data_IF_750456163734
#
_entry.id   IF_750456163734
#
_cell.length_a   1.000
_cell.length_b   1.000
_cell.length_c   1.000
_cell.angle_alpha   90.00
_cell.angle_beta   90.00
_cell.angle_gamma   90.00
#
_symmetry.space_group_name_H-M   'P 1'
#
loop_
_entity.id
_entity.type
_entity.pdbx_description
1 polymer ?
#
# COMPACT_ATOMS: atom_id res chain seq x y z
N UNK A 1 -13.09 3.91 4.86
CA UNK A 1 -12.45 2.92 5.94
C UNK A 1 -11.69 4.02 6.83
N UNK A 2 -12.41 3.51 8.16
CA UNK A 2 -11.56 4.34 9.16
C UNK A 2 -10.31 3.63 9.91
N UNK A 3 -9.27 4.37 9.36
CA UNK A 3 -7.99 4.10 9.87
C UNK A 3 -7.86 4.09 11.28
N UNK A 4 -7.33 2.96 11.87
CA UNK A 4 -6.59 3.40 13.61
C UNK A 4 -5.40 3.22 13.79
N UNK A 5 -4.58 3.16 14.52
CA UNK A 5 -3.16 2.44 15.24
C UNK A 5 -2.90 1.31 14.95
N UNK A 6 -4.19 0.33 14.52
CA UNK A 6 -3.95 -1.30 14.63
C UNK A 6 -4.17 -1.84 13.35
N UNK A 7 -3.82 -0.51 12.18
CA UNK A 7 -3.90 -1.13 11.22
C UNK A 7 -2.31 -1.53 10.62
N UNK A 8 -1.99 -2.45 9.60
CA UNK A 8 -0.97 -2.91 8.99
C UNK A 8 -1.14 -2.24 7.91
N UNK A 9 0.35 -1.92 7.13
CA UNK A 9 0.56 -1.17 6.18
C UNK A 9 1.02 -2.55 5.05
N UNK A 10 0.10 -2.42 3.82
CA UNK A 10 0.51 -3.21 2.85
C UNK A 10 1.26 -2.49 1.67
N UNK A 11 2.34 -2.47 0.91
CA UNK A 11 2.83 -1.89 -0.42
C UNK A 11 2.83 -2.27 -1.18
N UNK A 12 2.62 -0.92 -2.42
CA UNK A 12 2.82 -1.49 -3.72
C UNK A 12 3.66 -0.65 -4.25
N UNK A 13 5.09 -1.06 -4.50
CA UNK A 13 6.71 -0.09 -5.08
C UNK A 13 6.91 -0.40 -6.66
N UNK A 14 6.18 0.91 -7.21
CA UNK A 14 6.84 0.58 -8.48
C UNK A 14 7.08 2.18 -9.36
N UNK A 15 7.55 2.33 -10.88
CA UNK A 15 7.20 3.86 -10.79
C UNK A 15 6.88 3.50 -12.64
N UNK A 16 5.91 4.16 -12.92
CA UNK A 16 5.57 5.13 -12.66
C UNK A 16 3.84 4.53 -11.83
N UNK A 17 3.09 4.68 -11.29
CA UNK A 17 2.53 3.88 -10.07
C UNK A 17 0.74 4.44 -9.61
N UNK A 18 0.72 5.94 -9.53
CA UNK A 18 -0.08 6.78 -9.50
C UNK A 18 -1.64 6.46 -9.87
N UNK A 19 -2.12 5.98 -11.18
CA UNK A 19 -2.83 5.62 -12.04
C UNK A 19 -3.10 4.04 -11.71
N UNK A 20 -2.73 3.53 -10.48
CA UNK A 20 -3.09 1.78 -10.49
C UNK A 20 -4.57 1.92 -9.71
N UNK A 21 -5.36 0.69 -10.17
CA UNK A 21 -6.95 0.29 -9.67
C UNK A 21 -6.45 -0.76 -8.49
N UNK A 22 -5.04 -1.01 -8.20
CA UNK A 22 -4.81 -1.62 -7.23
C UNK A 22 -4.64 -1.52 -5.70
N UNK A 23 -4.66 -0.34 -5.16
CA UNK A 23 -5.28 0.58 -3.79
C UNK A 23 -6.78 0.49 -3.42
N UNK A 24 -7.20 0.64 -5.06
CA UNK A 24 -9.04 0.86 -5.14
C UNK A 24 -9.53 -0.67 -4.60
N UNK A 25 -9.10 -1.71 -5.28
CA UNK A 25 -9.29 -3.10 -5.71
C UNK A 25 -9.05 -3.65 -4.10
N UNK A 26 -7.81 -3.59 -3.63
CA UNK A 26 -7.45 -3.77 -2.27
C UNK A 26 -7.86 -3.56 -1.34
N UNK A 27 -7.80 -2.01 -0.99
CA UNK A 27 -8.55 -2.05 0.29
C UNK A 27 -10.24 -1.71 0.16
N UNK A 28 -10.91 -1.95 -0.90
CA UNK A 28 -12.54 -2.40 -0.86
C UNK A 28 -12.31 -4.14 -0.64
N UNK A 29 -11.75 -4.71 -0.90
CA UNK A 29 -11.66 -6.28 -0.24
C UNK A 29 -11.24 -6.37 0.82
N UNK A 30 -10.23 -5.61 1.47
CA UNK A 30 -9.78 -5.28 3.10
C UNK A 30 -10.82 -5.01 4.14
N UNK A 31 -11.62 -3.84 3.53
CA UNK A 31 -12.92 -3.47 4.24
C UNK A 31 -13.75 -4.05 4.43
N UNK A 32 -14.29 -5.13 3.01
CA UNK A 32 -15.20 -5.84 2.89
C UNK A 32 -14.76 -6.98 4.02
N UNK A 33 -13.75 -7.53 4.52
CA UNK A 33 -13.48 -8.43 4.41
C UNK A 33 -13.12 -8.24 6.68
N UNK A 34 -13.20 -6.89 6.62
CA UNK A 34 -13.27 -6.28 8.38
C UNK A 34 -11.30 -6.55 8.63
N UNK A 35 -10.51 -6.30 7.77
CA UNK A 35 -9.23 -6.82 8.20
C UNK A 35 -8.48 -5.16 8.29
N UNK A 36 -7.65 -5.33 9.10
CA UNK A 36 -7.44 -4.20 9.99
C UNK A 36 -5.98 -3.64 9.01
N UNK A 37 -6.04 -3.40 7.70
CA UNK A 37 -4.87 -3.13 6.72
C UNK A 37 -5.49 -1.96 5.60
N UNK A 38 -3.82 -1.50 5.19
CA UNK A 38 -4.49 -0.35 4.44
C UNK A 38 -3.44 -0.90 3.34
N UNK A 39 -3.92 -0.68 2.33
CA UNK A 39 -2.80 -1.11 1.03
C UNK A 39 -2.77 0.46 -0.03
N UNK A 40 -1.31 1.07 0.30
CA UNK A 40 -1.09 1.87 -0.27
C UNK A 40 0.01 1.42 -1.48
N UNK A 41 0.23 2.51 -2.54
CA UNK A 41 0.98 2.94 -3.64
C UNK A 41 2.42 4.15 -3.44
N UNK A 42 3.34 3.40 -4.04
CA UNK A 42 4.94 4.05 -3.42
C UNK A 42 5.58 4.35 -4.84
N UNK A 43 5.44 5.24 -5.31
CA UNK A 43 6.33 5.34 -6.56
C UNK A 43 8.25 5.42 -6.32
N UNK A 44 8.71 3.73 -6.33
CA UNK A 44 9.85 3.71 -6.25
C UNK A 44 10.36 3.09 -7.28
N UNK A 45 12.23 3.37 -7.74
CA UNK A 45 12.59 2.91 -8.63
C UNK A 45 13.63 2.10 -8.27
N UNK A 46 14.37 1.47 -9.08
CA UNK A 46 16.06 0.96 -9.02
C UNK A 46 16.72 1.67 -7.72
N UNK A 47 16.68 2.82 -7.79
CA UNK A 47 17.88 3.87 -7.28
C UNK A 47 17.43 3.96 -5.54
N UNK A 48 15.91 4.28 -5.07
CA UNK A 48 15.56 4.25 -3.61
C UNK A 48 15.06 3.04 -3.41
N UNK A 49 15.04 1.75 -4.23
CA UNK A 49 14.27 0.32 -3.53
C UNK A 49 15.02 -0.14 -2.34
N UNK A 50 16.37 0.19 -2.21
CA UNK A 50 17.31 -0.56 -1.13
C UNK A 50 16.89 0.46 0.19
N UNK A 51 16.08 1.62 0.18
CA UNK A 51 16.06 2.04 1.18
C UNK A 51 14.50 2.31 1.70
N UNK A 52 13.63 2.27 0.41
CA UNK A 52 11.90 1.53 0.41
C UNK A 52 11.94 0.11 1.49
N UNK A 53 13.00 -0.53 1.04
CA UNK A 53 12.95 -2.02 2.07
C UNK A 53 13.51 -1.88 3.41
N UNK A 54 14.48 -0.68 3.69
CA UNK A 54 14.96 -0.48 4.91
C UNK A 54 13.99 0.15 5.69
N UNK A 55 12.72 0.79 5.46
CA UNK A 55 11.85 1.99 6.00
C UNK A 55 10.66 0.30 5.70
N UNK A 56 10.42 -0.48 5.97
CA UNK A 56 9.31 -1.25 6.31
C UNK A 56 9.80 -1.83 7.53
#
# INVERSE_FOLDING_TARGET
MDVTAKYELIGLMAYPIRHSLSPEMQNKALEKAGLPYTYMAFEVDNTTFASAIEGL
#
